data_IF_886789374853
#
_entry.id   IF_886789374853
#
_cell.length_a   1.000
_cell.length_b   1.000
_cell.length_c   1.000
_cell.angle_alpha   90.00
_cell.angle_beta   90.00
_cell.angle_gamma   90.00
#
_symmetry.space_group_name_H-M   'P 1'
#
loop_
_entity.id
_entity.type
_entity.pdbx_description
1 polymer ?
#
# COMPACT_ATOMS: atom_id res chain seq x y z
N UNK A 1 -16.14 26.74 1.56
CA UNK A 1 -16.62 25.57 3.07
C UNK A 1 -15.54 25.09 3.27
N UNK A 2 -15.92 24.60 5.09
CA UNK A 2 -14.95 24.57 5.98
C UNK A 2 -14.86 23.08 6.39
N UNK A 3 -14.74 21.60 6.05
CA UNK A 3 -14.99 20.56 6.33
C UNK A 3 -14.33 20.14 7.91
N UNK A 4 -14.89 19.87 8.68
CA UNK A 4 -14.90 19.52 9.70
C UNK A 4 -14.47 18.47 9.87
N UNK A 5 -13.19 17.71 9.28
CA UNK A 5 -12.77 16.22 9.64
C UNK A 5 -11.90 15.97 11.46
N UNK A 6 -12.36 14.91 12.07
CA UNK A 6 -12.10 14.94 13.49
C UNK A 6 -10.80 14.08 13.36
N UNK A 7 -9.31 14.22 13.10
CA UNK A 7 -8.21 13.00 13.45
C UNK A 7 -8.53 12.48 14.16
N UNK A 8 -8.57 11.20 14.40
CA UNK A 8 -8.55 10.51 15.60
C UNK A 8 -6.87 9.78 15.88
N UNK A 9 -5.48 9.54 14.89
CA UNK A 9 -4.80 9.02 15.21
C UNK A 9 -3.92 9.95 13.75
N UNK A 10 -2.48 10.32 14.48
CA UNK A 10 -1.54 10.82 12.88
C UNK A 10 -0.63 9.93 13.42
N UNK A 11 -0.09 9.74 12.48
CA UNK A 11 1.65 9.07 12.45
C UNK A 11 2.35 9.46 11.66
N UNK A 12 3.53 9.96 11.66
CA UNK A 12 4.62 10.24 10.54
C UNK A 12 4.97 8.99 9.75
N UNK A 13 5.05 8.97 8.16
CA UNK A 13 5.58 8.18 7.61
C UNK A 13 6.56 8.39 7.54
N UNK A 14 7.87 7.85 7.54
CA UNK A 14 9.77 7.88 7.66
C UNK A 14 9.99 8.14 6.63
N UNK A 15 11.29 8.71 6.68
CA UNK A 15 11.88 8.93 5.32
C UNK A 15 12.41 7.26 4.64
N UNK A 16 12.24 7.83 3.49
CA UNK A 16 12.92 6.16 2.65
C UNK A 16 13.69 6.85 1.37
N UNK A 17 15.03 6.15 1.26
CA UNK A 17 15.06 6.61 0.16
C UNK A 17 15.08 5.57 -1.39
N UNK A 18 14.59 5.97 -2.23
CA UNK A 18 14.68 4.56 -3.49
C UNK A 18 15.86 4.42 -3.86
N UNK A 19 15.72 3.02 -3.94
CA UNK A 19 16.71 2.15 -5.09
C UNK A 19 16.71 1.89 -6.86
N UNK A 20 17.62 2.37 -7.49
CA UNK A 20 17.52 2.60 -9.08
C UNK A 20 16.79 1.09 -9.35
N UNK A 21 16.58 1.27 -10.23
CA UNK A 21 15.60 -0.34 -10.77
C UNK A 21 14.90 -0.90 -9.62
N UNK A 22 14.12 -0.45 -8.56
CA UNK A 22 13.44 -0.59 -7.43
C UNK A 22 12.22 0.17 -7.21
N UNK A 23 11.11 -0.44 -7.42
CA UNK A 23 9.93 0.16 -7.18
C UNK A 23 9.66 0.84 -5.55
N UNK A 24 9.65 1.80 -5.06
CA UNK A 24 9.50 2.73 -3.68
C UNK A 24 8.47 2.18 -3.39
N UNK A 25 8.25 0.91 -2.78
CA UNK A 25 6.82 0.96 -1.54
C UNK A 25 6.92 1.32 -0.59
N UNK A 26 6.15 2.28 -0.18
CA UNK A 26 5.91 2.37 1.21
C UNK A 26 4.40 1.90 1.67
N UNK A 27 4.23 0.91 2.68
CA UNK A 27 2.93 0.45 3.41
C UNK A 27 2.44 1.35 3.95
N UNK A 28 1.22 1.63 3.94
CA UNK A 28 0.29 2.41 4.89
C UNK A 28 -0.70 1.03 5.72
N UNK A 29 -0.43 0.66 7.00
CA UNK A 29 -1.69 0.09 7.82
C UNK A 29 -2.83 0.68 7.96
N UNK A 30 -3.72 -0.53 7.76
CA UNK A 30 -4.94 -0.21 7.79
C UNK A 30 -5.75 -0.17 9.16
N UNK A 31 -6.18 0.34 9.98
CA UNK A 31 -6.87 0.51 10.87
C UNK A 31 -8.85 0.61 11.53
N UNK A 32 -8.91 -0.53 12.14
CA UNK A 32 -10.44 -0.87 11.95
C UNK A 32 -11.38 0.46 12.50
N UNK A 33 -12.47 0.63 11.94
CA UNK A 33 -13.61 1.99 11.98
C UNK A 33 -12.60 3.14 11.15
N UNK A 34 -11.68 3.19 10.51
CA UNK A 34 -11.30 4.29 10.22
C UNK A 34 -10.70 4.88 9.03
N UNK A 35 -10.74 5.67 8.29
CA UNK A 35 -10.07 5.84 6.69
C UNK A 35 -9.05 6.70 7.08
N UNK A 36 -7.94 6.92 5.99
CA UNK A 36 -6.62 6.87 5.66
C UNK A 36 -6.91 8.11 4.85
N UNK A 37 -5.86 9.25 5.18
CA UNK A 37 -5.43 10.42 4.58
C UNK A 37 -4.47 10.89 4.78
N UNK A 38 -3.82 11.31 3.14
CA UNK A 38 -2.03 11.92 3.73
C UNK A 38 -2.22 13.60 3.00
N UNK A 39 -2.45 14.28 3.79
CA UNK A 39 -3.06 16.08 3.65
C UNK A 39 -1.17 16.38 3.24
N UNK A 40 -0.12 15.40 3.64
CA UNK A 40 0.54 16.73 3.32
C UNK A 40 1.98 15.50 3.64
N UNK A 41 2.62 15.29 1.78
CA UNK A 41 4.35 14.86 1.67
C UNK A 41 4.85 15.63 0.62
N UNK A 42 6.61 15.14 0.98
CA UNK A 42 7.40 15.86 0.10
C UNK A 42 8.20 14.92 -0.50
N UNK A 43 8.64 14.65 -1.73
CA UNK A 43 9.18 13.74 -2.64
C UNK A 43 10.24 14.88 -3.87
N UNK A 44 11.66 14.14 -3.38
CA UNK A 44 12.11 14.69 -4.44
C UNK A 44 12.59 13.51 -5.47
N UNK A 45 12.55 13.67 -6.66
CA UNK A 45 12.59 13.25 -8.02
C UNK A 45 14.04 13.10 -8.37
N UNK A 46 14.58 12.52 -8.96
CA UNK A 46 16.22 12.36 -10.06
C UNK A 46 15.99 13.09 -11.39
N UNK A 47 16.98 12.57 -11.98
CA UNK A 47 16.98 13.52 -13.30
C UNK A 47 15.23 13.61 -14.75
N UNK A 48 14.72 12.37 -14.20
CA UNK A 48 12.96 11.96 -14.90
C UNK A 48 12.11 12.67 -14.07
N UNK A 49 11.38 12.44 -14.60
CA UNK A 49 9.73 12.97 -13.77
C UNK A 49 9.72 11.77 -13.68
N UNK A 50 8.75 11.55 -12.53
CA UNK A 50 8.09 9.98 -12.21
C UNK A 50 6.35 10.47 -11.59
N UNK A 51 5.82 9.30 -11.26
CA UNK A 51 4.51 9.65 -10.83
C UNK A 51 4.63 8.95 -8.90
N UNK A 52 3.84 9.42 -8.49
CA UNK A 52 3.65 8.79 -7.21
C UNK A 52 1.96 8.11 -7.18
N UNK A 53 1.60 6.80 -7.00
CA UNK A 53 0.33 6.43 -6.96
C UNK A 53 0.21 5.73 -5.44
N UNK A 54 -0.95 6.17 -4.97
CA UNK A 54 -1.51 5.87 -4.11
C UNK A 54 -2.13 4.80 -4.63
N UNK A 55 -2.35 3.19 -4.40
CA UNK A 55 -2.47 1.48 -4.05
C UNK A 55 -3.23 1.89 -3.40
N UNK A 56 -4.81 1.52 -4.05
CA UNK A 56 -5.64 0.81 -3.12
C UNK A 56 -5.75 -0.68 -3.43
N UNK A 57 -6.48 -1.41 -2.32
CA UNK A 57 -7.07 -2.97 -2.38
C UNK A 57 -8.07 -2.73 -3.25
N UNK A 58 -7.92 -3.93 -4.14
CA UNK A 58 -8.86 -3.93 -5.66
C UNK A 58 -10.02 -5.00 -5.24
N UNK A 59 -9.63 -5.92 -4.03
CA UNK A 59 -10.64 -7.11 -3.62
C UNK A 59 -9.50 -7.88 -2.70
N UNK A 60 -10.89 -8.46 -2.33
CA UNK A 60 -10.40 -9.38 -1.15
C UNK A 60 -10.50 -10.46 -0.71
N UNK A 61 -9.86 -11.70 -0.40
CA UNK A 61 -10.19 -13.00 0.04
C UNK A 61 -10.21 -13.52 1.27
N UNK A 62 -10.64 -14.33 1.80
CA UNK A 62 -10.76 -15.63 3.27
C UNK A 62 -9.43 -16.74 2.69
N UNK A 63 -8.56 -16.24 3.87
CA UNK A 63 -7.54 -17.31 3.85
C UNK A 63 -8.07 -18.49 4.64
N UNK A 64 -8.02 -19.56 3.97
CA UNK A 64 -8.59 -20.85 4.24
C UNK A 64 -7.42 -22.20 4.57
N UNK A 65 -6.15 -21.86 4.29
CA UNK A 65 -4.98 -22.50 4.93
C UNK A 65 -3.85 -21.89 4.36
N UNK A 66 -2.75 -22.14 5.53
CA UNK A 66 -1.58 -21.49 5.72
C UNK A 66 -0.52 -22.58 6.02
N UNK A 67 0.50 -22.59 5.02
CA UNK A 67 1.77 -23.98 5.06
C UNK A 67 3.06 -22.64 5.60
N UNK A 68 3.43 -22.38 6.70
CA UNK A 68 4.60 -21.60 6.83
C UNK A 68 6.09 -22.14 6.20
N UNK A 69 6.07 -23.53 6.30
CA UNK A 69 7.20 -24.26 5.65
C UNK A 69 7.41 -23.42 3.59
N UNK A 70 6.06 -24.19 3.34
CA UNK A 70 6.05 -23.82 1.96
C UNK A 70 6.33 -22.09 2.02
N UNK A 71 5.55 -21.65 2.69
CA UNK A 71 5.58 -19.98 2.90
C UNK A 71 4.61 -19.98 1.35
N UNK A 72 3.14 -20.77 1.58
CA UNK A 72 2.09 -20.98 0.92
C UNK A 72 1.12 -20.85 1.80
N UNK A 73 -0.05 -19.51 1.28
CA UNK A 73 -1.50 -18.90 1.71
C UNK A 73 -2.51 -19.89 0.45
N UNK A 74 -3.74 -20.66 0.85
CA UNK A 74 -4.43 -21.22 0.24
C UNK A 74 -5.83 -19.91 0.87
N UNK A 75 -6.32 -19.84 -0.79
CA UNK A 75 -7.74 -18.96 -0.55
C UNK A 75 -8.76 -19.25 -0.75
N UNK A 76 -10.24 -18.96 -0.25
CA UNK A 76 -11.31 -19.15 -0.66
C UNK A 76 -11.68 -19.64 -1.93
N UNK A 77 -11.43 -18.16 -3.15
CA UNK A 77 -12.30 -18.16 -4.34
C UNK A 77 -11.74 -17.62 -5.20
N UNK A 78 -10.05 -17.17 -4.99
CA UNK A 78 -9.01 -16.46 -5.96
C UNK A 78 -8.06 -17.57 -6.58
N UNK A 79 -8.91 -17.77 -8.11
CA UNK A 79 -8.05 -19.05 -8.43
C UNK A 79 -6.94 -17.73 -10.10
N UNK A 80 -7.00 -16.92 -10.14
CA UNK A 80 -6.27 -16.07 -10.83
C UNK A 80 -5.10 -16.15 -10.54
N UNK A 81 -4.19 -16.44 -11.80
CA UNK A 81 -2.28 -16.25 -11.47
C UNK A 81 -2.32 -14.70 -10.83
N UNK A 82 -1.56 -14.48 -9.35
CA UNK A 82 -1.38 -12.85 -9.11
C UNK A 82 0.26 -13.30 -8.84
N UNK A 83 1.20 -14.05 -9.95
CA UNK A 83 2.12 -14.06 -9.76
C UNK A 83 2.92 -12.10 -9.60
N UNK A 84 3.65 -11.80 -9.41
CA UNK A 84 4.34 -10.47 -9.02
C UNK A 84 3.21 -9.38 -8.62
N UNK A 85 1.93 -10.31 -8.00
CA UNK A 85 1.02 -8.91 -7.54
C UNK A 85 1.42 -8.75 -5.89
N UNK A 86 1.27 -7.67 -6.03
CA UNK A 86 1.39 -7.00 -4.14
C UNK A 86 -0.06 -7.56 -3.53
N UNK A 87 -0.07 -8.28 -2.18
CA UNK A 87 -1.36 -8.55 -1.37
C UNK A 87 -0.86 -7.94 -0.48
N UNK A 88 -1.62 -7.75 0.61
CA UNK A 88 -1.59 -7.29 1.94
C UNK A 88 -2.44 -8.97 2.99
N UNK A 89 -1.82 -9.46 4.25
CA UNK A 89 -2.05 -10.12 4.41
C UNK A 89 -2.55 -9.72 5.98
N UNK A 90 -3.43 -10.18 6.71
CA UNK A 90 -4.22 -10.10 7.94
C UNK A 90 -3.22 -10.89 9.64
N UNK A 91 -2.00 -10.18 10.17
CA UNK A 91 -1.47 -11.05 11.05
C UNK A 91 -2.69 -11.21 11.82
N UNK A 92 -1.59 -12.35 12.90
CA UNK A 92 -2.07 -12.32 14.11
C UNK A 92 -2.73 -11.47 15.36
N UNK A 93 -2.30 -10.48 15.39
CA UNK A 93 -2.14 -8.84 16.57
C UNK A 93 -3.36 -8.35 15.60
N UNK A 94 -3.28 -8.77 14.17
CA UNK A 94 -4.80 -7.47 13.63
C UNK A 94 -4.05 -6.03 12.56
N UNK A 95 -3.05 -6.51 12.64
CA UNK A 95 -2.09 -5.67 11.45
C UNK A 95 -1.67 -5.98 10.21
N UNK A 96 -0.99 -5.75 9.28
CA UNK A 96 -0.55 -6.32 8.08
C UNK A 96 0.34 -6.57 7.54
N UNK A 97 0.85 -7.72 6.70
CA UNK A 97 1.88 -7.51 5.95
C UNK A 97 1.68 -7.67 4.51
N UNK A 98 3.16 -7.17 3.91
CA UNK A 98 2.84 -6.92 2.60
C UNK A 98 3.65 -7.51 2.31
N UNK A 99 3.47 -8.42 1.07
CA UNK A 99 4.38 -9.27 0.15
C UNK A 99 3.72 -9.74 -1.30
N UNK A 100 5.10 -9.50 -2.04
CA UNK A 100 4.97 -10.01 -3.49
C UNK A 100 4.59 -11.50 -3.45
N UNK A 101 3.57 -11.86 -4.34
CA UNK A 101 3.42 -13.26 -4.49
C UNK A 101 3.90 -13.49 -5.51
N UNK A 102 4.98 -14.82 -5.66
CA UNK A 102 5.78 -15.60 -6.47
C UNK A 102 5.59 -16.19 -7.27
N UNK A 103 4.32 -16.81 -6.73
CA UNK A 103 4.09 -17.92 -7.71
C UNK A 103 2.18 -18.18 -7.27
N UNK A 104 1.65 -18.42 -8.43
CA UNK A 104 -0.04 -18.79 -8.00
C UNK A 104 -0.13 -20.28 -9.01
N UNK A 105 -0.66 -21.61 -8.01
CA UNK A 105 -1.34 -22.18 -8.18
C UNK A 105 -2.81 -22.80 -8.18
N UNK A 106 -3.74 -22.70 -8.82
CA UNK A 106 -5.33 -22.42 -8.29
C UNK A 106 -5.20 -21.59 -7.15
N UNK A 107 -5.64 -21.75 -6.29
CA UNK A 107 -6.15 -20.99 -4.83
C UNK A 107 -4.99 -21.18 -3.88
N UNK A 108 -3.68 -21.07 -4.44
CA UNK A 108 -2.72 -21.68 -3.71
C UNK A 108 -1.62 -20.61 -4.15
N UNK A 109 -1.02 -19.51 -3.36
CA UNK A 109 -0.44 -18.13 -3.66
C UNK A 109 0.70 -18.49 -2.59
N UNK A 110 2.18 -18.52 -3.33
CA UNK A 110 3.33 -19.28 -2.57
C UNK A 110 3.93 -17.33 -2.42
N UNK A 111 4.64 -17.41 -1.48
CA UNK A 111 5.56 -16.21 -0.92
C UNK A 111 6.72 -15.73 -0.94
N UNK A 112 7.69 -15.33 -1.26
CA UNK A 112 9.25 -15.34 -0.96
C UNK A 112 9.56 -14.83 0.56
N UNK A 113 9.00 -13.77 0.91
CA UNK A 113 8.63 -13.09 2.70
C UNK A 113 8.34 -14.49 3.63
N UNK A 114 8.73 -13.78 5.24
CA UNK A 114 7.97 -14.68 6.36
C UNK A 114 6.28 -14.42 6.44
N UNK A 115 5.77 -15.38 6.26
CA UNK A 115 4.57 -15.58 6.81
C UNK A 115 3.80 -15.85 7.89
N UNK A 116 4.97 -16.09 9.12
CA UNK A 116 4.99 -16.82 10.44
C UNK A 116 3.72 -16.53 11.55
N UNK A 117 3.52 -14.82 10.69
CA UNK A 117 3.08 -13.91 12.01
C UNK A 117 1.79 -13.47 11.28
N UNK A 118 1.23 -14.23 9.84
CA UNK A 118 -0.17 -14.72 9.26
C UNK A 118 -1.50 -15.52 9.92
N UNK A 119 -1.92 -15.18 9.62
CA UNK A 119 -3.35 -15.37 10.55
C UNK A 119 -4.08 -15.75 9.75
N UNK A 120 -4.41 -17.68 10.30
CA UNK A 120 -5.27 -18.19 9.46
C UNK A 120 -6.77 -17.84 9.81
N UNK A 121 -7.40 -17.90 8.56
CA UNK A 121 -9.15 -17.43 8.89
C UNK A 121 -9.10 -16.05 8.61
N UNK A 122 -7.70 -15.63 8.68
CA UNK A 122 -7.38 -13.93 8.21
C UNK A 122 -7.70 -13.45 6.72
N UNK A 123 -7.43 -12.03 6.46
CA UNK A 123 -7.91 -11.16 5.42
C UNK A 123 -6.71 -11.85 4.05
N UNK A 124 -7.23 -12.00 2.76
CA UNK A 124 -6.10 -11.94 1.34
C UNK A 124 -6.46 -10.66 0.73
N UNK A 125 -5.68 -9.64 0.88
CA UNK A 125 -6.45 -8.41 0.30
C UNK A 125 -5.50 -8.49 -1.12
N UNK A 126 -6.07 -8.04 -1.90
CA UNK A 126 -5.17 -8.00 -3.54
C UNK A 126 -4.84 -6.50 -3.40
N UNK A 127 -3.93 -6.07 -3.52
CA UNK A 127 -3.50 -4.35 -4.46
C UNK A 127 -3.72 -4.39 -5.28
N UNK A 128 -4.91 -3.14 -5.98
CA UNK A 128 -4.77 -2.66 -7.38
C UNK A 128 -3.34 -2.84 -8.39
N UNK A 129 -3.38 -2.97 -9.48
CA UNK A 129 -1.99 -2.67 -10.00
C UNK A 129 -1.69 -1.02 -10.34
N UNK A 130 -0.88 -1.01 -11.12
CA UNK A 130 -0.37 0.70 -11.06
C UNK A 130 -0.73 1.28 -11.66
N UNK A 131 -1.67 0.66 -12.72
CA UNK A 131 -2.23 1.33 -13.88
C UNK A 131 -3.82 1.24 -13.43
N UNK A 132 -4.45 0.55 -12.40
CA UNK A 132 -5.64 0.86 -12.14
C UNK A 132 -6.44 1.99 -12.01
N UNK A 133 -8.13 2.33 -12.26
CA UNK A 133 -8.28 3.56 -11.94
C UNK A 133 -8.81 3.57 -10.17
N UNK A 134 -8.50 2.66 -9.94
CA UNK A 134 -8.96 2.83 -8.29
C UNK A 134 -8.02 3.51 -7.77
N UNK A 135 -6.48 3.42 -8.02
CA UNK A 135 -5.26 4.53 -8.01
C UNK A 135 -5.47 5.68 -8.20
N UNK A 136 -4.87 6.57 -7.39
CA UNK A 136 -4.38 8.17 -6.99
C UNK A 136 -3.07 8.31 -7.70
N UNK A 137 -3.15 8.79 -8.93
CA UNK A 137 -1.76 9.63 -9.66
C UNK A 137 -1.49 10.83 -8.78
N UNK A 138 -0.24 10.85 -8.91
CA UNK A 138 -0.05 12.42 -8.69
C UNK A 138 1.99 12.74 -9.54
N UNK A 139 1.71 13.15 -10.61
CA UNK A 139 3.05 13.93 -11.74
C UNK A 139 3.58 14.61 -10.71
N UNK A 140 5.17 13.92 -10.53
CA UNK A 140 6.51 14.36 -9.91
C UNK A 140 7.50 14.84 -10.44
N UNK A 141 7.69 16.09 -10.49
CA UNK A 141 8.30 17.21 -11.51
C UNK A 141 10.37 16.24 -10.97
N UNK A 142 10.55 16.46 -12.40
CA UNK A 142 11.97 16.01 -12.57
C UNK A 142 12.85 17.35 -12.01
N UNK A 143 14.19 16.22 -11.06
CA UNK A 143 14.69 17.49 -10.17
C UNK A 143 14.57 18.47 -9.38
N UNK A 144 13.16 18.08 -8.99
CA UNK A 144 12.79 18.98 -7.74
C UNK A 144 12.26 18.29 -6.70
N UNK A 145 11.98 19.12 -5.92
CA UNK A 145 11.36 18.52 -4.69
C UNK A 145 10.05 19.15 -4.61
N UNK A 146 9.29 17.93 -4.60
CA UNK A 146 7.39 18.04 -5.13
C UNK A 146 7.07 18.21 -3.36
N UNK A 147 6.29 19.05 -2.98
CA UNK A 147 5.70 19.21 -2.07
C UNK A 147 3.95 19.16 -2.20
N UNK A 148 3.30 17.78 -1.86
CA UNK A 148 2.11 17.55 -1.70
C UNK A 148 1.17 18.46 -0.78
N UNK A 149 0.17 19.05 -0.54
CA UNK A 149 -0.27 19.59 0.43
C UNK A 149 -1.55 19.85 0.22
N UNK A 150 -2.81 19.41 1.17
CA UNK A 150 -4.05 19.68 1.07
C UNK A 150 -4.78 20.15 2.09
N UNK A 151 -5.88 20.97 2.56
CA UNK A 151 -6.14 21.58 3.54
C UNK A 151 -7.29 20.67 4.20
N UNK A 152 -8.45 20.15 3.48
CA UNK A 152 -8.65 18.97 3.88
C UNK A 152 -9.75 18.35 2.71
N UNK A 153 -10.10 17.14 2.95
CA UNK A 153 -9.22 15.98 3.25
C UNK A 153 -8.55 15.61 2.57
N UNK A 154 -7.13 15.64 2.60
CA UNK A 154 -5.82 15.01 2.09
C UNK A 154 -5.82 15.07 0.49
N UNK A 155 -4.43 15.31 -0.03
CA UNK A 155 -4.97 15.12 -1.93
C UNK A 155 -5.09 13.43 -2.06
N UNK A 156 -4.25 12.96 -1.33
CA UNK A 156 -4.06 11.06 -1.00
C UNK A 156 -5.08 10.55 0.09
N UNK A 157 -6.32 10.06 -0.73
CA UNK A 157 -7.46 9.16 0.27
C UNK A 157 -7.38 8.29 0.44
N UNK A 158 -7.56 7.08 1.01
CA UNK A 158 -8.21 5.65 0.57
C UNK A 158 -9.58 5.52 1.04
N UNK A 159 -9.88 4.72 -0.37
CA UNK A 159 -11.30 4.55 -0.65
C UNK A 159 -12.06 3.50 0.05
N UNK A 160 -11.66 2.93 0.45
CA UNK A 160 -12.17 1.99 1.43
C UNK A 160 -12.46 2.45 3.46
N UNK A 161 -12.75 1.89 3.99
CA UNK A 161 -12.33 2.31 5.23
C UNK A 161 -11.62 0.54 5.84
N UNK A 162 -10.49 0.85 7.04
CA UNK A 162 -9.97 -0.15 7.63
C UNK A 162 -9.33 -1.13 6.73
N UNK A 163 -9.14 -0.87 5.31
CA UNK A 163 -7.90 -1.25 4.89
C UNK A 163 -6.74 -0.50 4.37
N UNK A 164 -5.46 -1.12 4.49
CA UNK A 164 -4.31 -0.71 4.27
C UNK A 164 -4.24 0.14 2.33
N UNK A 165 -3.26 0.60 2.37
CA UNK A 165 -2.96 1.14 1.26
C UNK A 165 -1.07 1.25 1.32
N UNK A 166 -1.07 1.72 -0.14
CA UNK A 166 0.60 1.59 -0.46
C UNK A 166 0.52 2.86 -1.35
N UNK A 167 2.03 3.76 -1.10
CA UNK A 167 2.14 4.34 -1.64
C UNK A 167 3.61 4.12 -2.63
N UNK A 168 3.52 4.37 -4.11
CA UNK A 168 4.06 3.36 -4.71
C UNK A 168 4.78 4.29 -6.23
N UNK A 169 6.12 4.52 -6.12
CA UNK A 169 6.49 5.53 -6.48
C UNK A 169 8.21 4.49 -8.04
N UNK A 170 7.42 4.48 -9.24
CA UNK A 170 8.74 3.69 -9.75
C UNK A 170 9.66 4.15 -10.21
N UNK A 171 10.83 3.40 -9.66
CA UNK A 171 12.25 4.01 -9.87
C UNK A 171 13.00 3.36 -10.65
N UNK A 172 12.83 3.16 -11.97
CA UNK A 172 13.24 2.37 -12.75
C UNK A 172 14.65 3.11 -13.36
N UNK A 173 14.33 4.42 -13.59
CA UNK A 173 15.88 5.20 -14.34
C UNK A 173 16.50 6.43 -13.32
N UNK A 174 16.02 6.67 -12.22
CA UNK A 174 16.31 8.00 -11.27
C UNK A 174 16.07 7.88 -10.11
N UNK A 175 17.08 8.03 -9.12
CA UNK A 175 16.63 8.01 -7.93
C UNK A 175 15.59 9.01 -7.30
N UNK A 176 14.73 7.91 -6.47
CA UNK A 176 13.66 8.88 -5.88
C UNK A 176 13.92 9.13 -4.21
N UNK A 177 13.57 10.03 -3.80
CA UNK A 177 13.70 9.98 -2.13
C UNK A 177 12.18 10.76 -1.77
N UNK A 178 11.79 9.86 -0.63
CA UNK A 178 10.75 10.17 0.16
C UNK A 178 11.03 10.75 0.99
N UNK A 179 10.95 11.89 1.40
CA UNK A 179 11.51 12.64 2.53
C UNK A 179 10.24 12.76 3.45
N UNK A 180 9.03 12.37 4.16
CA UNK A 180 8.00 11.81 4.98
C UNK A 180 7.19 12.35 4.31
N UNK A 181 6.40 12.23 5.07
CA UNK A 181 4.80 12.43 4.95
C UNK A 181 4.05 12.28 6.61
N UNK A 182 3.01 12.36 6.68
CA UNK A 182 1.98 12.34 7.53
C UNK A 182 0.83 11.87 7.40
N UNK A 183 0.50 10.34 7.99
CA UNK A 183 -0.99 9.87 7.60
C UNK A 183 -1.78 10.33 8.81
N UNK A 184 -3.00 10.70 8.64
CA UNK A 184 -4.26 10.76 9.31
C UNK A 184 -5.28 9.99 9.11
N UNK A 185 -6.01 9.23 10.12
CA UNK A 185 -6.84 8.14 10.89
C UNK A 185 -8.25 9.26 11.12
N UNK A 186 -9.20 8.93 10.43
CA UNK A 186 -10.39 9.41 10.38
C UNK A 186 -11.36 8.74 10.91
N UNK A 187 -12.40 8.81 12.00
CA UNK A 187 -13.65 7.91 12.01
C UNK A 187 -14.30 8.76 11.60
N UNK A 188 -15.41 7.90 10.90
CA UNK A 188 -16.85 8.27 10.79
C UNK A 188 -17.83 9.36 11.27
#
# INVERSE_FOLDING_TARGET
>A
MSFNFYPERVEPIGQKAGTIGENLLIPIQGMDGMRITIPQLSVSCGADAQVLTLRQVETQDAIVALDIDAKTVAVEDTETDLTDRLIALETKDGGWIFLAVSASVAKIHTFTGDISEVKVDGRFLIIAEENSELNQRVPLEAGAETLIADDSPGRLIACDFCYPVILSISNETSAVQFNGATVIYISR
#
